data_IF_670537563097
#
_entry.id   IF_670537563097
#
_cell.length_a   1.000
_cell.length_b   1.000
_cell.length_c   1.000
_cell.angle_alpha   90.00
_cell.angle_beta   90.00
_cell.angle_gamma   90.00
#
_symmetry.space_group_name_H-M   'P 1'
#
loop_
_entity.id
_entity.type
_entity.pdbx_description
1 polymer ?
#
# COMPACT_ATOMS: atom_id res chain seq x y z
N UNK A 1 -37.18 -55.02 -0.81
CA UNK A 1 -36.76 -53.69 -1.62
C UNK A 1 -35.67 -52.90 -0.65
N UNK A 2 -34.65 -52.51 -0.59
CA UNK A 2 -33.44 -52.19 0.24
C UNK A 2 -33.14 -50.89 -0.32
N UNK A 3 -33.34 -50.01 0.57
CA UNK A 3 -33.00 -48.39 0.31
C UNK A 3 -32.00 -48.21 0.43
N UNK A 4 -31.24 -47.92 -1.03
CA UNK A 4 -29.74 -46.83 -0.96
C UNK A 4 -29.53 -46.13 -0.19
N UNK A 5 -28.69 -45.86 1.05
CA UNK A 5 -28.32 -44.93 1.40
C UNK A 5 -27.45 -43.87 0.73
N UNK A 6 -27.87 -42.63 0.44
CA UNK A 6 -27.14 -41.60 0.20
C UNK A 6 -26.02 -41.30 0.72
N UNK A 7 -24.48 -41.74 -0.03
CA UNK A 7 -23.43 -41.32 0.47
C UNK A 7 -23.34 -40.21 0.12
N UNK A 8 -23.63 -38.97 1.03
CA UNK A 8 -23.05 -37.50 0.80
C UNK A 8 -21.74 -37.31 0.31
N UNK A 9 -21.22 -37.02 -0.78
CA UNK A 9 -19.83 -36.69 -1.10
C UNK A 9 -19.39 -35.63 -0.55
N UNK A 10 -18.58 -36.75 0.09
CA UNK A 10 -17.38 -35.73 0.92
C UNK A 10 -16.68 -35.02 0.04
N UNK A 11 -16.91 -33.25 0.25
CA UNK A 11 -16.26 -32.34 -0.93
C UNK A 11 -15.00 -32.16 -0.62
N UNK A 12 -13.92 -32.87 -1.80
CA UNK A 12 -12.53 -33.29 -1.47
C UNK A 12 -12.05 -32.08 -1.15
N UNK A 13 -12.68 -30.47 -0.82
CA UNK A 13 -11.70 -29.39 -0.19
C UNK A 13 -12.08 -29.50 1.52
N UNK A 14 -12.98 -30.00 1.75
CA UNK A 14 -13.62 -29.89 3.00
C UNK A 14 -12.24 -30.74 3.96
N UNK A 15 -11.12 -31.79 3.83
CA UNK A 15 -10.10 -32.28 4.06
C UNK A 15 -9.11 -31.50 4.81
N UNK A 16 -8.83 -29.78 3.97
CA UNK A 16 -7.70 -29.12 4.47
C UNK A 16 -8.71 -27.58 4.58
N UNK A 17 -9.95 -27.25 4.79
CA UNK A 17 -10.48 -26.32 5.13
C UNK A 17 -9.85 -25.82 6.67
N UNK A 18 -9.61 -26.61 6.99
CA UNK A 18 -8.97 -25.84 8.62
C UNK A 18 -7.87 -25.16 8.55
N UNK A 19 -7.32 -25.39 7.39
CA UNK A 19 -6.14 -24.46 7.32
C UNK A 19 -6.35 -23.21 7.73
N UNK A 20 -7.78 -22.22 6.83
CA UNK A 20 -8.36 -20.89 7.32
C UNK A 20 -8.41 -20.58 8.46
N UNK A 21 -8.42 -21.56 9.28
CA UNK A 21 -8.53 -20.80 11.02
C UNK A 21 -7.37 -20.53 11.49
N UNK A 22 -5.85 -20.76 10.44
CA UNK A 22 -4.88 -19.91 10.95
C UNK A 22 -4.89 -18.84 10.52
N UNK A 23 -5.61 -18.10 9.72
CA UNK A 23 -5.57 -16.80 9.29
C UNK A 23 -5.96 -15.76 10.68
N UNK A 24 -5.46 -15.13 10.62
CA UNK A 24 -5.75 -14.20 12.10
C UNK A 24 -6.12 -12.82 11.54
N UNK A 25 -6.99 -13.00 12.08
CA UNK A 25 -7.72 -11.44 12.12
C UNK A 25 -6.43 -10.29 12.58
N UNK A 26 -6.94 -9.16 11.57
CA UNK A 26 -6.36 -8.37 11.44
C UNK A 26 -6.60 -6.44 11.37
N UNK A 27 -7.71 -6.58 12.03
CA UNK A 27 -8.95 -5.50 12.22
C UNK A 27 -8.56 -4.41 12.34
N UNK A 28 -8.41 -3.41 12.29
CA UNK A 28 -7.74 -2.32 12.80
C UNK A 28 -8.92 -1.45 13.94
N UNK A 29 -8.00 -0.91 14.56
CA UNK A 29 -8.90 -0.01 16.06
C UNK A 29 -9.97 0.92 15.34
N UNK A 30 -11.28 1.03 15.26
CA UNK A 30 -12.52 1.77 15.19
C UNK A 30 -12.02 3.29 15.17
N UNK A 31 -12.65 4.34 14.51
CA UNK A 31 -12.79 5.32 14.71
C UNK A 31 -11.14 6.12 14.72
N UNK A 32 -10.03 5.45 14.62
CA UNK A 32 -9.00 5.86 14.23
C UNK A 32 -8.82 6.01 12.55
N UNK A 33 -8.23 7.16 12.49
CA UNK A 33 -7.36 8.08 10.97
C UNK A 33 -6.50 5.93 11.21
N UNK A 34 -6.33 6.00 9.38
CA UNK A 34 -5.20 4.86 9.00
C UNK A 34 -4.38 5.14 7.99
N UNK A 35 -3.00 5.05 8.19
CA UNK A 35 -1.59 5.93 7.78
C UNK A 35 -1.30 4.58 7.43
N UNK A 36 -1.16 4.81 5.98
CA UNK A 36 -0.73 3.62 5.28
C UNK A 36 1.00 4.41 4.99
N UNK A 37 1.87 4.17 5.25
CA UNK A 37 3.12 5.06 4.82
C UNK A 37 4.00 3.52 3.64
N UNK A 38 4.33 3.82 2.54
CA UNK A 38 5.18 3.43 1.89
C UNK A 38 6.12 3.91 1.89
N UNK A 39 7.87 3.23 1.62
CA UNK A 39 9.48 3.47 1.61
C UNK A 39 9.74 2.88 0.47
N UNK A 40 10.68 3.45 0.07
CA UNK A 40 11.91 3.11 -1.54
C UNK A 40 12.13 1.85 -0.96
N UNK A 41 12.34 0.82 -0.83
CA UNK A 41 13.07 -0.33 -0.85
C UNK A 41 14.66 0.14 -1.60
N UNK A 42 15.65 0.08 -0.92
CA UNK A 42 17.08 0.36 -0.88
C UNK A 42 17.22 1.52 -2.20
N UNK A 43 16.03 2.61 -1.93
CA UNK A 43 16.15 3.33 -2.71
C UNK A 43 17.32 4.42 -3.02
N UNK A 44 18.66 4.38 -2.53
CA UNK A 44 19.64 4.88 -2.11
C UNK A 44 20.42 4.15 -3.58
N UNK A 45 20.51 3.10 -3.02
CA UNK A 45 21.33 1.92 -4.55
C UNK A 45 20.47 2.59 -5.69
N UNK A 46 18.64 2.21 -5.63
CA UNK A 46 18.18 2.61 -6.93
C UNK A 46 18.47 4.11 -7.71
N UNK A 47 18.65 4.87 -7.17
CA UNK A 47 18.47 6.19 -7.40
C UNK A 47 20.13 6.20 -7.78
N UNK A 48 21.15 5.56 -7.03
CA UNK A 48 22.50 5.68 -8.63
C UNK A 48 22.54 4.57 -9.66
N UNK A 49 22.08 3.64 -9.50
CA UNK A 49 21.96 2.83 -10.49
C UNK A 49 21.36 3.58 -11.76
N UNK A 50 20.19 4.59 -11.39
CA UNK A 50 19.22 5.36 -12.84
C UNK A 50 19.64 6.73 -12.62
N UNK A 51 21.23 6.72 -12.13
CA UNK A 51 21.47 8.19 -12.07
C UNK A 51 21.04 9.30 -11.74
N UNK A 52 20.13 9.42 -11.05
CA UNK A 52 18.88 10.38 -10.17
C UNK A 52 20.08 11.75 -10.23
N UNK A 53 19.18 12.99 -10.66
CA UNK A 53 20.02 13.70 -10.00
C UNK A 53 19.98 14.00 -8.60
N UNK A 54 21.20 14.57 -7.96
CA UNK A 54 21.24 15.36 -6.88
C UNK A 54 20.94 16.72 -6.71
N UNK A 55 20.90 17.14 -5.14
CA UNK A 55 20.34 16.53 -4.36
C UNK A 55 18.84 15.78 -4.34
N UNK A 56 17.89 16.57 -5.20
CA UNK A 56 16.78 16.32 -5.71
C UNK A 56 16.75 15.76 -7.23
N UNK A 57 15.69 15.00 -7.96
CA UNK A 57 15.40 14.57 -9.10
C UNK A 57 13.83 14.83 -9.17
N UNK A 58 13.82 15.80 -10.24
CA UNK A 58 12.11 16.35 -10.52
C UNK A 58 11.54 15.33 -11.21
N UNK A 59 12.04 13.97 -12.30
CA UNK A 59 11.36 12.98 -12.18
C UNK A 59 10.79 11.97 -11.40
N UNK A 60 11.65 11.58 -10.64
CA UNK A 60 11.53 11.07 -9.50
C UNK A 60 10.48 11.51 -8.69
N UNK A 61 10.59 12.24 -8.54
CA UNK A 61 9.22 13.18 -7.04
C UNK A 61 7.82 13.11 -8.43
N UNK A 62 8.29 13.76 -9.59
CA UNK A 62 6.53 13.66 -10.30
C UNK A 62 6.15 12.60 -10.55
N UNK A 63 6.81 11.27 -10.55
CA UNK A 63 6.91 10.19 -10.73
C UNK A 63 6.23 9.62 -9.81
N UNK A 64 7.00 9.69 -8.41
CA UNK A 64 5.75 9.50 -7.15
C UNK A 64 4.60 9.83 -6.75
N UNK A 65 4.90 11.22 -7.25
CA UNK A 65 3.05 11.80 -7.40
C UNK A 65 2.52 10.96 -8.09
N UNK A 66 2.38 11.04 -9.75
CA UNK A 66 1.56 10.41 -10.29
C UNK A 66 0.90 8.79 -10.07
N UNK A 67 2.34 8.47 -9.17
CA UNK A 67 1.94 6.76 -8.58
C UNK A 67 0.85 7.00 -6.95
N UNK A 68 0.39 7.88 -6.24
CA UNK A 68 0.32 8.66 -5.48
C UNK A 68 -1.24 9.22 -5.83
N UNK A 69 -1.14 9.77 -6.61
CA UNK A 69 -2.40 10.13 -7.09
C UNK A 69 -3.13 8.94 -7.81
N UNK A 70 -2.30 8.33 -8.85
CA UNK A 70 -3.24 6.57 -9.06
C UNK A 70 -3.51 5.79 -7.77
N UNK A 71 -2.94 5.75 -6.89
CA UNK A 71 -3.15 5.09 -5.34
C UNK A 71 -4.70 5.72 -5.16
N UNK A 72 -5.00 7.45 -4.91
CA UNK A 72 -5.96 8.03 -4.66
C UNK A 72 -7.43 7.90 -5.41
N UNK A 73 -7.05 7.84 -6.65
CA UNK A 73 -8.23 7.62 -7.65
C UNK A 73 -8.94 6.05 -7.68
N UNK A 74 -7.55 5.24 -7.63
CA UNK A 74 -7.83 3.75 -7.93
C UNK A 74 -8.86 2.86 -6.23
N UNK A 75 -8.06 3.58 -5.66
CA UNK A 75 -8.82 3.53 -3.87
C UNK A 75 -9.27 4.46 -3.23
N UNK A 76 -10.77 3.45 -2.74
CA UNK A 76 -11.19 4.83 -2.10
C UNK A 76 -11.05 5.11 -0.43
N UNK A 77 -11.72 6.30 0.03
CA UNK A 77 -11.71 6.46 1.03
C UNK A 77 -10.55 7.06 1.99
N UNK A 78 -9.32 7.31 0.93
CA UNK A 78 -8.54 7.66 1.14
C UNK A 78 -8.49 9.52 1.33
N UNK A 79 -7.90 9.88 2.89
CA UNK A 79 -8.34 11.59 2.59
C UNK A 79 -7.40 12.61 2.11
N UNK A 80 -6.13 11.80 2.11
CA UNK A 80 -5.07 12.56 1.67
C UNK A 80 -3.90 11.96 1.97
N UNK A 81 -2.68 12.41 0.75
CA UNK A 81 -1.69 12.04 0.92
C UNK A 81 -0.62 12.69 1.02
N UNK A 82 0.75 12.41 1.11
CA UNK A 82 1.89 13.39 1.16
C UNK A 82 3.00 12.53 1.31
N UNK A 83 3.92 13.42 0.24
CA UNK A 83 5.11 12.40 -0.03
C UNK A 83 5.88 13.55 -0.10
N UNK A 84 7.86 12.67 0.17
CA UNK A 84 8.77 13.59 0.25
C UNK A 84 9.71 12.14 0.26
N UNK A 85 10.82 13.06 -0.58
CA UNK A 85 11.92 11.83 -1.38
C UNK A 85 11.46 10.66 -2.07
N UNK A 86 11.63 9.53 -0.93
CA UNK A 86 10.82 8.54 -1.56
C UNK A 86 10.00 7.52 -0.64
N UNK A 87 9.43 8.24 -0.21
CA UNK A 87 8.09 7.94 1.20
C UNK A 87 7.02 8.82 0.73
N UNK A 88 6.28 7.99 0.75
CA UNK A 88 4.38 8.40 0.21
C UNK A 88 3.64 7.69 1.86
N UNK A 89 2.70 8.77 2.25
CA UNK A 89 1.34 8.36 3.56
C UNK A 89 0.69 8.70 2.85
N UNK A 90 -0.05 7.57 3.03
CA UNK A 90 -2.03 7.43 1.96
C UNK A 90 -2.70 7.67 3.38
N UNK A 91 -3.75 8.74 3.98
CA UNK A 91 -4.66 8.80 5.50
C UNK A 91 -5.79 8.07 4.86
N UNK A 92 -6.63 7.17 5.26
CA UNK A 92 -7.33 6.87 5.30
C UNK A 92 -8.42 7.09 6.27
N UNK A 93 -9.94 7.61 5.78
CA UNK A 93 -10.70 8.30 7.03
C UNK A 93 -10.99 7.25 7.76
N UNK A 94 -11.41 7.57 9.01
CA UNK A 94 -11.90 6.86 10.44
C UNK A 94 -12.82 6.21 10.39
N UNK A 95 -13.47 6.49 9.71
CA UNK A 95 -15.05 5.92 9.60
C UNK A 95 -14.23 4.65 8.51
N UNK A 96 -13.60 4.98 7.76
CA UNK A 96 -13.72 3.84 6.38
C UNK A 96 -14.28 2.21 7.34
N UNK A 97 -14.93 1.94 6.45
CA UNK A 97 -15.12 0.15 6.54
C UNK A 97 -14.43 -0.63 5.83
N UNK A 98 -13.95 -0.07 4.40
CA UNK A 98 -12.80 -0.71 3.56
C UNK A 98 -12.35 -2.44 3.85
N UNK A 99 -12.61 -2.99 2.65
CA UNK A 99 -12.59 -4.76 3.34
C UNK A 99 -12.15 -5.25 5.08
N UNK A 100 -13.72 -4.17 5.65
CA UNK A 100 -13.74 -5.08 6.86
C UNK A 100 -12.61 -4.25 8.05
N UNK A 101 -12.14 -3.06 7.58
CA UNK A 101 -10.68 -2.57 8.06
C UNK A 101 -9.87 -3.61 8.45
N UNK A 102 -9.10 -4.07 7.22
CA UNK A 102 -8.17 -5.59 7.78
C UNK A 102 -7.11 -4.65 7.37
N UNK A 103 -5.69 -4.68 8.51
CA UNK A 103 -4.91 -3.95 8.20
C UNK A 103 -3.91 -4.32 6.57
N UNK A 104 -3.81 -5.79 6.26
CA UNK A 104 -3.35 -6.54 5.07
C UNK A 104 -4.30 -6.00 3.65
N UNK A 105 -5.06 -5.78 4.19
CA UNK A 105 -5.81 -5.36 2.86
C UNK A 105 -5.24 -3.93 2.51
N UNK A 106 -5.62 -2.85 3.29
CA UNK A 106 -4.74 -1.35 3.23
C UNK A 106 -3.57 -1.17 2.77
N UNK A 107 -2.64 -1.92 3.23
CA UNK A 107 -1.20 -2.34 3.20
C UNK A 107 -0.84 -2.68 1.87
N UNK A 108 -1.70 -4.20 1.32
CA UNK A 108 -1.39 -5.06 0.01
C UNK A 108 -2.03 -4.07 -1.41
N UNK A 109 -2.85 -3.27 -0.65
CA UNK A 109 -3.85 -3.05 -2.16
C UNK A 109 -2.74 -1.72 -2.04
N UNK A 110 -2.49 -0.83 -0.96
CA UNK A 110 -1.82 0.60 -1.75
C UNK A 110 0.04 0.28 -2.08
N UNK A 111 0.28 -0.38 -1.70
CA UNK A 111 1.97 -0.99 -1.67
C UNK A 111 1.62 -1.62 -3.80
N UNK A 112 0.90 -2.30 -4.07
CA UNK A 112 0.63 -2.87 -4.79
C UNK A 112 0.47 -1.93 -5.93
N UNK A 113 -0.64 -1.41 -6.00
CA UNK A 113 -1.28 -0.13 -6.66
C UNK A 113 0.17 0.45 -6.97
N UNK A 114 0.99 0.95 -6.43
CA UNK A 114 1.50 1.68 -6.35
C UNK A 114 2.91 1.53 -6.63
N UNK A 115 3.90 0.57 -6.73
CA UNK A 115 4.72 -0.58 -6.96
C UNK A 115 4.39 -0.67 -8.72
N UNK A 116 3.39 -1.12 -9.47
CA UNK A 116 2.77 -1.12 -10.23
C UNK A 116 2.49 0.21 -11.01
N UNK A 117 2.14 0.85 -10.58
CA UNK A 117 2.10 2.43 -11.00
C UNK A 117 3.63 3.24 -11.70
N UNK A 118 4.72 2.61 -10.70
CA UNK A 118 5.43 2.98 -10.92
C UNK A 118 6.51 2.72 -12.07
N UNK A 119 6.37 1.69 -12.11
CA UNK A 119 6.89 0.88 -13.55
C UNK A 119 5.97 1.44 -14.90
N UNK A 120 4.93 1.79 -14.70
CA UNK A 120 3.51 1.39 -15.54
C UNK A 120 4.08 3.24 -16.30
N UNK A 121 4.22 3.89 -15.36
CA UNK A 121 4.23 5.68 -15.36
C UNK A 121 5.98 6.12 -16.00
N UNK A 122 7.24 4.70 -15.57
CA UNK A 122 8.13 5.09 -15.41
C UNK A 122 8.25 6.12 -17.26
N UNK A 123 8.25 5.49 -18.16
CA UNK A 123 8.60 5.99 -19.09
C UNK A 123 8.25 7.62 -19.73
N UNK A 124 7.18 8.22 -19.28
CA UNK A 124 6.54 9.32 -19.34
C UNK A 124 7.34 10.20 -18.49
N UNK A 125 8.37 10.02 -16.97
CA UNK A 125 9.39 10.48 -16.75
C UNK A 125 10.72 10.59 -17.05
N UNK A 126 10.65 9.57 -17.40
CA UNK A 126 12.41 8.51 -17.44
C UNK A 126 12.33 8.28 -19.08
N UNK A 127 12.09 9.41 -19.69
CA UNK A 127 12.15 8.77 -21.42
C UNK A 127 13.71 8.75 -22.21
N UNK A 128 14.73 8.91 -21.55
CA UNK A 128 16.24 8.44 -21.94
C UNK A 128 16.32 7.47 -20.79
N UNK A 129 15.95 7.11 -19.83
CA UNK A 129 16.57 6.31 -18.80
C UNK A 129 15.58 5.38 -18.78
N UNK A 130 15.87 3.70 -19.19
CA UNK A 130 15.56 2.50 -19.06
C UNK A 130 15.53 1.93 -17.36
N UNK A 131 14.13 1.97 -16.90
CA UNK A 131 13.97 0.83 -15.77
C UNK A 131 15.16 -0.23 -16.25
N UNK A 132 15.87 -0.56 -15.06
CA UNK A 132 17.26 -1.51 -14.47
C UNK A 132 16.24 -2.73 -14.27
N UNK A 133 15.58 -2.35 -13.63
CA UNK A 133 14.75 -3.60 -12.42
C UNK A 133 13.56 -2.94 -11.68
N UNK A 134 12.81 -3.77 -11.52
CA UNK A 134 11.67 -3.30 -10.87
C UNK A 134 12.08 -3.09 -9.42
N UNK A 135 11.42 -2.22 -9.07
CA UNK A 135 11.73 -1.62 -7.58
C UNK A 135 10.82 -2.43 -6.21
N UNK A 136 11.04 -2.66 -5.37
CA UNK A 136 10.37 -2.72 -4.05
C UNK A 136 9.76 -1.52 -3.15
N UNK A 137 8.57 -1.54 -2.54
CA UNK A 137 8.16 -0.37 -1.72
C UNK A 137 7.58 -1.63 -0.42
N UNK A 138 8.60 -0.74 0.94
CA UNK A 138 8.33 -1.41 1.94
C UNK A 138 6.55 -0.52 2.21
N UNK A 139 5.76 -1.28 2.45
CA UNK A 139 4.46 -0.70 3.47
C UNK A 139 4.64 -0.50 4.74
N UNK A 140 3.96 -0.17 5.65
CA UNK A 140 3.83 -0.29 7.09
C UNK A 140 1.91 0.66 7.23
N UNK A 141 1.48 0.07 8.32
CA UNK A 141 0.54 1.05 8.79
C UNK A 141 0.68 1.37 10.31
N UNK A 142 -0.05 3.01 10.36
CA UNK A 142 -0.13 2.80 11.89
C UNK A 142 -1.65 3.94 12.23
N UNK A 143 -1.90 3.59 13.58
CA UNK A 143 -3.37 4.04 13.55
C UNK A 143 -3.46 5.64 14.78
N UNK A 144 -4.26 6.64 14.20
CA UNK A 144 -4.23 7.87 15.24
C UNK A 144 -5.16 7.94 15.65
N UNK A 145 -5.51 7.79 16.68
CA UNK A 145 -6.95 8.10 17.27
C UNK A 145 -7.75 9.25 17.23
N UNK A 146 -6.48 10.78 17.53
CA UNK A 146 -7.11 11.84 17.21
C UNK A 146 -6.79 12.70 15.99
N UNK A 147 -7.70 13.82 15.66
CA UNK A 147 -6.71 14.75 14.61
C UNK A 147 -5.66 15.53 14.64
N UNK A 148 -5.23 15.43 16.22
CA UNK A 148 -4.39 16.25 16.81
C UNK A 148 -2.89 15.15 16.15
N UNK A 149 -3.26 13.65 16.32
CA UNK A 149 -2.22 12.45 16.46
C UNK A 149 -1.68 12.93 14.90
N UNK A 150 -2.65 12.93 14.28
CA UNK A 150 -2.45 12.45 12.44
C UNK A 150 -2.15 14.11 12.31
N UNK A 151 -2.38 15.38 12.66
CA UNK A 151 -1.49 16.68 12.06
C UNK A 151 -0.08 16.60 12.83
N UNK A 152 0.35 16.10 14.21
CA UNK A 152 1.45 15.75 14.59
C UNK A 152 2.05 15.00 13.54
N UNK A 153 1.55 14.01 13.38
CA UNK A 153 2.39 12.92 12.14
C UNK A 153 2.54 13.55 11.00
N UNK A 154 1.67 14.29 10.35
CA UNK A 154 1.88 14.93 9.07
C UNK A 154 2.86 15.90 9.00
N UNK A 155 2.90 17.14 10.07
CA UNK A 155 4.11 18.17 10.37
C UNK A 155 5.08 17.63 10.49
N UNK A 156 5.55 16.07 11.54
CA UNK A 156 6.42 15.74 11.49
C UNK A 156 7.43 14.90 10.32
N UNK A 157 6.21 14.57 9.29
CA UNK A 157 6.97 14.24 8.36
C UNK A 157 7.36 15.37 7.38
N UNK A 158 6.87 16.61 7.34
CA UNK A 158 6.82 17.93 6.69
C UNK A 158 8.33 18.88 7.49
N UNK A 159 8.66 18.38 8.73
CA UNK A 159 9.83 18.61 9.38
C UNK A 159 11.02 18.32 9.04
N UNK A 160 10.84 16.73 8.31
CA UNK A 160 11.65 15.99 8.00
C UNK A 160 12.36 16.34 6.70
N UNK A 161 11.74 16.96 5.75
CA UNK A 161 11.63 17.31 4.39
C UNK A 161 12.66 18.54 4.11
#
# INVERSE_FOLDING_TARGET
>A
GSPRGRRGLAMAKSKFEYVRDFEADDTVLPNCWIVVRLDGRNFHRFSEQHEFKKPNDDRALHLMTKCAQTVMEELEDIAIAYGQSDEYSFVFKKKSRWFKRRASKFMTHVVSQFSSSYVFYWKDYFKDQQLLYPPGFDGRIVLYPSNQNLKDYLSWRQADC
#
